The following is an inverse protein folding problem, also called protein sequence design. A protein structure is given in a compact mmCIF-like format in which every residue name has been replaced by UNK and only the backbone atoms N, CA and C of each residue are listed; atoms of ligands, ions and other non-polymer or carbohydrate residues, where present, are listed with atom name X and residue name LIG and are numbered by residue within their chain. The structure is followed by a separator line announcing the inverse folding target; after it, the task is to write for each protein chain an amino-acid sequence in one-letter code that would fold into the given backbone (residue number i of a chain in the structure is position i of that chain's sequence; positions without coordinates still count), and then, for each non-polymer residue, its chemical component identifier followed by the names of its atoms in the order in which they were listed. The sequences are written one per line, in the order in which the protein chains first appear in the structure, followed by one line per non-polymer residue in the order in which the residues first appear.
data_IF_942182324800
#
_entry.id   IF_942182324800
#
_cell.length_a   1.000
_cell.length_b   1.000
_cell.length_c   1.000
_cell.angle_alpha   90.00
_cell.angle_beta   90.00
_cell.angle_gamma   90.00
#
_symmetry.space_group_name_H-M   'P 1'
#
loop_
_entity.id
_entity.type
_entity.pdbx_description
1 polymer ?
#
# COMPACT_ATOMS: atom_id res chain seq x y z
N UNK A 1 -3.49 -18.14 19.47
CA UNK A 1 -4.46 -18.56 18.56
C UNK A 1 -3.46 -17.89 17.30
N UNK A 2 -3.33 -18.92 16.00
CA UNK A 2 -2.89 -18.14 14.80
C UNK A 2 -3.42 -17.63 14.16
N UNK A 3 -3.29 -16.31 13.59
CA UNK A 3 -4.10 -15.26 12.70
C UNK A 3 -3.93 -15.55 11.22
N UNK A 4 -5.07 -15.81 10.72
CA UNK A 4 -4.98 -15.95 9.52
C UNK A 4 -5.82 -14.71 8.73
N UNK A 5 -4.73 -14.44 7.70
CA UNK A 5 -4.80 -13.32 6.95
C UNK A 5 -5.86 -13.20 5.58
N UNK A 6 -5.86 -12.75 4.69
CA UNK A 6 -6.38 -12.85 3.07
C UNK A 6 -5.83 -11.75 2.30
N UNK A 7 -5.95 -12.66 0.82
CA UNK A 7 -5.66 -11.21 0.33
C UNK A 7 -6.64 -10.16 -0.37
N UNK A 8 -6.41 -9.16 -0.35
CA UNK A 8 -7.54 -8.02 -0.76
C UNK A 8 -7.49 -7.53 -2.45
N UNK A 9 -8.63 -8.23 -3.24
CA UNK A 9 -8.70 -8.37 -4.34
C UNK A 9 -9.82 -7.59 -4.52
N UNK A 10 -10.11 -6.48 -5.85
CA UNK A 10 -11.61 -6.21 -6.15
C UNK A 10 -12.17 -5.69 -4.92
N UNK A 11 -11.67 -4.94 -3.99
CA UNK A 11 -12.51 -5.02 -2.86
C UNK A 11 -13.25 -5.48 -1.53
N UNK A 12 -12.39 -7.20 -1.86
CA UNK A 12 -12.70 -8.56 -1.57
C UNK A 12 -11.68 -9.23 -0.60
N UNK A 13 -11.90 -9.59 0.52
CA UNK A 13 -10.84 -10.49 1.46
C UNK A 13 -11.18 -11.96 0.83
N UNK A 14 -10.18 -12.52 -0.17
CA UNK A 14 -10.06 -13.26 -0.63
C UNK A 14 -9.24 -15.04 -0.16
N UNK A 15 -9.50 -16.16 0.03
CA UNK A 15 -8.30 -16.79 -0.18
C UNK A 15 -7.61 -17.17 -1.29
N UNK A 16 -6.72 -17.61 -1.88
CA UNK A 16 -5.97 -18.53 -2.72
C UNK A 16 -6.68 -19.39 -3.47
N UNK A 17 -7.04 -19.21 -4.59
CA UNK A 17 -7.76 -20.41 -5.61
C UNK A 17 -7.56 -21.87 -4.87
N UNK A 18 -5.87 -22.13 -4.90
CA UNK A 18 -5.46 -23.35 -4.51
C UNK A 18 -6.11 -23.87 -3.20
N UNK A 19 -6.34 -22.57 -1.99
CA UNK A 19 -6.61 -23.12 -0.93
C UNK A 19 -5.01 -23.27 0.11
N UNK A 20 -3.99 -23.17 -0.30
CA UNK A 20 -2.81 -23.13 0.10
C UNK A 20 -2.53 -21.93 1.32
N UNK A 21 -1.76 -22.02 1.95
CA UNK A 21 -1.02 -21.02 3.05
C UNK A 21 -0.01 -21.30 3.16
N UNK A 22 1.02 -19.84 3.39
CA UNK A 22 2.14 -20.05 3.92
C UNK A 22 2.47 -20.13 5.46
N UNK A 23 3.27 -20.45 6.47
CA UNK A 23 3.29 -20.21 7.85
C UNK A 23 4.37 -18.98 7.43
N UNK A 24 3.87 -17.72 8.12
CA UNK A 24 5.00 -16.77 9.12
C UNK A 24 4.89 -17.37 10.66
N UNK A 25 6.54 -17.14 10.35
CA UNK A 25 7.26 -17.34 11.84
C UNK A 25 7.66 -16.11 12.54
N UNK A 26 7.18 -15.92 13.83
CA UNK A 26 7.64 -15.04 14.83
C UNK A 26 9.39 -15.34 15.16
N UNK A 27 10.18 -14.76 14.59
CA UNK A 27 11.41 -14.73 15.13
C UNK A 27 12.06 -14.96 16.18
N UNK A 28 11.16 -14.39 17.13
CA UNK A 28 11.80 -14.31 18.80
C UNK A 28 11.96 -15.80 18.85
N UNK A 29 10.32 -16.45 19.00
CA UNK A 29 10.77 -17.89 19.55
C UNK A 29 10.27 -18.97 18.68
N UNK A 30 10.26 -18.56 16.94
CA UNK A 30 10.13 -19.84 15.90
C UNK A 30 8.97 -20.58 15.83
N UNK A 31 7.68 -19.69 16.67
CA UNK A 31 6.45 -20.28 16.63
C UNK A 31 5.59 -19.57 15.38
N UNK A 32 4.71 -20.63 14.48
CA UNK A 32 3.61 -19.53 13.87
C UNK A 32 2.77 -19.08 14.12
N UNK A 33 2.90 -17.51 14.11
CA UNK A 33 1.60 -16.26 14.52
C UNK A 33 0.44 -16.43 13.60
N UNK A 34 0.86 -16.51 12.24
CA UNK A 34 0.01 -16.11 11.38
C UNK A 34 0.37 -17.18 10.17
N UNK A 35 -1.00 -17.68 9.62
CA UNK A 35 -1.23 -17.85 7.96
C UNK A 35 -1.16 -16.52 6.80
N UNK A 36 -0.86 -16.82 5.74
CA UNK A 36 -1.27 -16.23 4.60
C UNK A 36 -1.70 -16.60 3.16
N UNK A 37 -2.29 -16.24 2.71
CA UNK A 37 -2.17 -17.69 1.19
C UNK A 37 -1.20 -16.90 0.42
N UNK A 38 -1.01 -18.68 0.01
CA UNK A 38 0.19 -19.20 -1.06
C UNK A 38 -0.78 -18.48 -2.72
N UNK A 39 -0.34 -17.70 -3.18
CA UNK A 39 -0.84 -16.57 -4.47
C UNK A 39 -0.69 -17.67 -5.47
N UNK A 40 -1.32 -18.26 -6.35
CA UNK A 40 -0.84 -18.94 -7.66
C UNK A 40 -0.77 -18.01 -9.02
N UNK A 41 -0.87 -18.07 -10.08
CA UNK A 41 -0.61 -17.91 -11.16
C UNK A 41 -2.42 -16.66 -11.73
N UNK A 42 -2.90 -17.71 -11.24
CA UNK A 42 -4.56 -17.67 -11.51
C UNK A 42 -4.76 -15.95 -10.75
N UNK A 43 -4.65 -16.45 -9.38
CA UNK A 43 -4.72 -15.50 -8.16
C UNK A 43 -3.88 -14.15 -8.89
N UNK A 44 -2.77 -14.12 -9.06
CA UNK A 44 -2.04 -12.92 -9.51
C UNK A 44 -2.77 -12.18 -10.43
N UNK A 45 -3.08 -12.65 -11.57
CA UNK A 45 -4.01 -12.51 -13.03
C UNK A 45 -4.94 -12.07 -12.70
N UNK A 46 -6.51 -12.87 -11.68
CA UNK A 46 -7.32 -11.92 -11.05
C UNK A 46 -7.02 -10.15 -10.81
N UNK A 47 -5.96 -10.59 -9.63
CA UNK A 47 -5.54 -9.38 -9.06
C UNK A 47 -5.24 -8.44 -9.88
N UNK A 48 -4.18 -8.82 -10.91
CA UNK A 48 -3.61 -7.42 -12.01
C UNK A 48 -4.86 -6.94 -13.00
N UNK A 49 -5.79 -7.75 -13.19
CA UNK A 49 -7.05 -7.15 -13.89
C UNK A 49 -7.85 -6.25 -13.23
N UNK A 50 -8.19 -6.98 -12.28
CA UNK A 50 -8.95 -5.93 -11.03
C UNK A 50 -8.36 -4.45 -11.00
N UNK A 51 -7.17 -4.58 -10.92
CA UNK A 51 -6.31 -3.05 -10.76
C UNK A 51 -6.52 -2.34 -12.57
N UNK A 52 -6.01 -2.83 -13.60
CA UNK A 52 -6.48 -2.64 -14.82
C UNK A 52 -7.78 -2.08 -14.72
N UNK A 53 -8.28 -3.37 -14.67
CA UNK A 53 -10.12 -2.42 -14.90
C UNK A 53 -10.39 -1.18 -13.76
N UNK A 54 -9.81 -1.07 -12.73
CA UNK A 54 -10.23 -0.08 -11.84
C UNK A 54 -9.24 1.46 -12.43
N UNK A 55 -8.08 1.29 -12.81
CA UNK A 55 -7.83 2.41 -13.63
C UNK A 55 -8.36 2.83 -14.90
N UNK A 56 -8.87 1.79 -16.03
CA UNK A 56 -9.33 1.74 -16.88
C UNK A 56 -10.92 3.02 -16.79
N UNK A 57 -11.44 2.02 -15.57
CA UNK A 57 -12.54 2.60 -15.79
C UNK A 57 -13.13 4.21 -14.96
N UNK A 58 -12.21 4.54 -13.90
CA UNK A 58 -12.60 5.30 -12.91
C UNK A 58 -10.80 6.54 -12.59
N UNK A 59 -9.60 5.52 -12.23
CA UNK A 59 -8.82 5.80 -11.74
C UNK A 59 -7.65 6.77 -12.82
N UNK A 60 -7.61 6.41 -14.25
CA UNK A 60 -7.27 7.23 -15.38
C UNK A 60 -7.57 8.70 -15.63
N UNK A 61 -9.00 9.05 -15.02
CA UNK A 61 -9.10 10.25 -15.62
C UNK A 61 -9.41 11.03 -14.11
N UNK A 62 -9.60 10.47 -12.77
CA UNK A 62 -9.37 10.99 -11.49
C UNK A 62 -8.20 12.26 -11.89
N UNK A 63 -8.89 13.39 -11.47
CA UNK A 63 -8.15 14.75 -11.33
C UNK A 63 -7.32 14.66 -9.95
N UNK A 64 -5.78 15.20 -10.34
CA UNK A 64 -4.74 14.82 -9.47
C UNK A 64 -4.69 15.61 -7.94
N UNK A 65 -5.68 16.34 -8.00
CA UNK A 65 -5.81 16.74 -6.20
C UNK A 65 -6.94 15.90 -5.92
N UNK A 66 -7.52 14.97 -6.78
CA UNK A 66 -8.84 13.63 -5.97
C UNK A 66 -7.58 12.82 -6.00
N UNK A 67 -6.83 11.89 -6.25
CA UNK A 67 -6.08 11.57 -6.00
C UNK A 67 -4.68 11.50 -4.61
N UNK A 68 -4.54 12.62 -4.63
CA UNK A 68 -3.93 13.24 -3.38
C UNK A 68 -4.57 13.40 -2.03
N UNK A 69 -6.25 13.69 -2.38
CA UNK A 69 -6.92 13.23 -1.13
C UNK A 69 -6.79 11.60 -0.82
N UNK A 70 -7.05 10.71 -1.67
CA UNK A 70 -6.41 9.49 -1.27
C UNK A 70 -5.12 9.02 -0.68
N UNK A 71 -4.42 9.81 -0.73
CA UNK A 71 -2.80 9.87 -0.33
C UNK A 71 -3.11 10.25 1.70
N UNK A 72 -4.06 11.35 1.52
CA UNK A 72 -4.18 12.00 2.63
C UNK A 72 -4.67 10.94 3.79
N UNK A 73 -6.14 10.63 3.35
CA UNK A 73 -7.13 9.19 3.82
C UNK A 73 -5.85 7.73 4.33
N UNK A 74 -4.83 7.63 3.19
CA UNK A 74 -3.94 6.44 3.73
C UNK A 74 -3.19 6.86 4.81
N UNK A 75 -2.50 8.38 4.74
CA UNK A 75 -1.82 8.58 5.37
C UNK A 75 -2.23 8.91 7.02
N UNK A 76 -3.93 9.21 7.35
CA UNK A 76 -4.18 8.98 8.45
C UNK A 76 -4.87 8.27 8.77
N UNK A 77 -5.00 6.89 8.29
CA UNK A 77 -5.75 5.25 8.59
C UNK A 77 -3.61 4.85 8.72
N UNK A 78 -2.94 5.14 8.75
CA UNK A 78 -1.51 4.70 8.54
C UNK A 78 -1.41 5.47 10.77
N UNK A 79 -1.58 6.50 11.03
CA UNK A 79 -1.60 7.10 11.93
C UNK A 79 -2.27 6.35 12.80
N UNK A 80 -3.67 6.23 12.85
CA UNK A 80 -4.65 6.00 13.39
C UNK A 80 -4.80 3.99 14.47
N UNK A 81 -3.38 3.87 12.73
CA UNK A 81 -3.01 2.26 13.22
C UNK A 81 -1.45 1.71 13.26
N UNK A 82 -1.11 3.43 13.51
CA UNK A 82 0.82 3.03 14.00
C UNK A 82 1.08 2.01 14.95
N UNK A 83 0.19 1.91 16.52
CA UNK A 83 0.67 0.66 16.81
C UNK A 83 0.23 -0.44 16.90
N UNK A 84 -0.88 -0.73 16.00
CA UNK A 84 -1.63 -1.91 15.87
C UNK A 84 -0.63 -2.29 14.54
N UNK A 85 -0.04 -1.75 13.85
CA UNK A 85 0.78 -1.96 12.36
C UNK A 85 2.42 -2.19 13.22
N UNK A 86 2.74 -1.75 14.13
CA UNK A 86 4.06 -1.60 14.75
C UNK A 86 4.19 -3.07 15.74
N UNK A 87 2.84 -3.72 16.35
CA UNK A 87 3.33 -4.43 16.61
C UNK A 87 3.25 -5.84 15.41
N UNK A 88 2.18 -5.69 15.08
CA UNK A 88 2.46 -6.82 13.67
C UNK A 88 3.77 -6.94 12.97
N UNK A 89 4.59 -5.84 12.77
CA UNK A 89 5.19 -5.71 12.27
C UNK A 89 6.97 -5.95 12.91
N UNK A 90 7.04 -5.64 14.25
CA UNK A 90 7.63 -6.32 15.50
C UNK A 90 7.53 -7.88 15.56
N UNK A 91 6.04 -8.48 15.72
CA UNK A 91 6.12 -10.38 15.44
C UNK A 91 6.89 -10.96 14.35
N UNK A 92 6.42 -9.50 13.62
CA UNK A 92 6.89 -10.77 11.83
C UNK A 92 8.13 -10.72 11.78
N UNK A 93 9.16 -9.67 12.14
CA UNK A 93 10.22 -9.16 11.67
C UNK A 93 11.42 -9.09 12.84
N UNK A 94 10.97 -9.37 13.98
CA UNK A 94 11.98 -9.29 15.00
C UNK A 94 12.10 -7.71 15.42
N UNK A 95 11.66 -6.79 14.50
CA UNK A 95 12.29 -5.58 15.14
C UNK A 95 12.08 -4.54 16.25
N UNK A 96 11.82 -3.95 16.92
CA UNK A 96 11.83 -3.06 17.90
C UNK A 96 10.96 -2.49 17.97
N UNK A 97 9.54 -2.71 18.73
CA UNK A 97 8.10 -1.88 19.13
C UNK A 97 8.49 -0.67 18.92
N UNK A 98 9.18 0.22 19.29
CA UNK A 98 9.20 1.52 19.63
C UNK A 98 9.72 2.12 18.05
N UNK A 99 10.24 1.29 17.32
CA UNK A 99 11.23 1.74 15.78
C UNK A 99 9.92 1.34 14.66
N UNK A 100 9.27 0.15 14.71
CA UNK A 100 8.16 0.12 13.95
C UNK A 100 7.24 0.61 14.02
N UNK A 101 6.23 1.52 15.30
CA UNK A 101 5.23 2.51 15.77
C UNK A 101 5.81 3.74 15.20
N UNK A 102 7.09 3.71 15.38
CA UNK A 102 7.71 5.12 14.72
C UNK A 102 7.81 5.37 13.49
N UNK A 103 7.97 4.14 12.34
CA UNK A 103 8.06 4.15 11.13
C UNK A 103 6.24 4.41 10.90
N UNK A 104 5.90 3.57 11.61
CA UNK A 104 4.36 3.67 10.61
C UNK A 104 3.91 5.13 10.41
N UNK A 105 4.53 5.69 11.72
CA UNK A 105 3.61 6.98 11.66
C UNK A 105 4.82 8.33 10.76
N UNK A 106 6.13 7.78 10.71
CA UNK A 106 6.87 8.46 9.39
C UNK A 106 6.68 8.19 8.19
N UNK A 107 6.20 6.89 7.77
CA UNK A 107 5.31 6.34 6.41
C UNK A 107 4.16 7.95 6.22
N UNK A 108 3.06 7.79 7.19
CA UNK A 108 2.43 8.62 7.02
C UNK A 108 2.63 9.86 6.20
N UNK A 109 3.99 10.65 7.05
CA UNK A 109 4.38 12.04 6.92
C UNK A 109 4.93 12.11 4.57
N UNK A 110 4.95 10.79 4.52
CA UNK A 110 5.51 10.86 2.99
C UNK A 110 4.27 10.95 2.32
N UNK A 111 3.38 9.84 2.52
CA UNK A 111 2.13 9.79 1.99
C UNK A 111 1.49 11.51 2.20
N UNK A 112 1.39 12.20 3.14
CA UNK A 112 1.39 13.70 3.10
C UNK A 112 2.06 14.60 1.89
N UNK A 113 3.54 14.23 2.29
CA UNK A 113 4.12 14.70 1.30
C UNK A 113 4.04 14.77 0.03
N UNK A 114 3.47 13.27 -0.91
CA UNK A 114 3.58 13.39 -1.79
C UNK A 114 2.04 13.61 -1.98
N UNK A 115 0.92 13.71 -1.31
CA UNK A 115 -0.08 14.53 -1.32
C UNK A 115 0.16 15.92 -1.98
N UNK A 116 0.71 16.27 -1.58
CA UNK A 116 0.96 18.21 -1.72
C UNK A 116 1.36 18.45 -2.91
N UNK A 117 2.06 17.29 -3.63
CA UNK A 117 2.96 17.00 -5.02
C UNK A 117 1.74 16.59 -6.15
N UNK A 118 0.37 16.28 -5.84
CA UNK A 118 0.14 15.28 -6.56
C UNK A 118 -0.88 16.33 -7.56
N UNK A 119 -1.17 17.67 -7.21
CA UNK A 119 -0.88 19.06 -8.52
C UNK A 119 -0.09 19.87 -8.93
N UNK A 120 1.03 19.36 -8.94
CA UNK A 120 2.42 20.23 -9.44
C UNK A 120 3.14 19.97 -10.02
N UNK A 121 2.65 18.46 -10.34
CA UNK A 121 3.51 17.76 -11.72
C UNK A 121 3.02 18.31 -13.02
N UNK A 122 1.65 18.97 -13.44
CA UNK A 122 1.35 19.71 -14.70
C UNK A 122 2.10 21.32 -14.55
N UNK A 123 2.47 21.65 -13.16
CA UNK A 123 2.93 22.93 -13.47
C UNK A 123 4.68 22.90 -14.41
N UNK A 124 5.52 21.87 -13.93
CA UNK A 124 6.99 21.48 -14.15
C UNK A 124 6.94 21.13 -15.88
N UNK A 125 5.81 20.73 -16.01
CA UNK A 125 5.45 20.63 -18.41
C UNK A 125 5.54 21.58 -18.86
N UNK A 126 5.24 22.90 -17.86
CA UNK A 126 5.01 24.06 -19.05
C UNK A 126 5.92 25.15 -19.17
N UNK A 127 7.33 25.04 -17.90
CA UNK A 127 8.15 25.49 -17.68
C UNK A 127 9.29 25.02 -18.95
N UNK A 128 9.63 23.50 -18.87
CA UNK A 128 10.26 22.91 -20.18
C UNK A 128 10.04 23.19 -21.30
N UNK A 129 8.72 24.17 -21.79
CA UNK A 129 8.77 23.92 -23.27
C UNK A 129 8.66 25.63 -23.98
N UNK A 130 9.48 26.42 -22.97
CA UNK A 130 9.62 27.53 -23.83
C UNK A 130 10.17 27.67 -24.91
N UNK A 131 9.12 27.61 -26.25
CA UNK A 131 10.44 28.38 -27.53
C UNK A 131 11.15 28.83 -27.40
N UNK A 132 12.29 28.53 -26.94
CA UNK A 132 13.25 29.65 -27.72
C UNK A 132 13.38 29.48 -29.26
N UNK A 133 12.78 30.91 -29.17
CA UNK A 133 12.43 31.61 -30.61
C UNK A 133 13.80 32.25 -30.71
N UNK A 134 15.53 31.42 -31.73
CA UNK A 134 15.90 32.45 -31.74
C UNK A 134 15.67 33.28 -32.97
N UNK A 135 16.21 34.25 -33.22
CA UNK A 135 16.59 35.09 -34.31
C UNK A 135 17.21 34.70 -35.55
#
# INVERSE_FOLDING_TARGET
MVQEFKMYINGDWVNSSSNNKIDTLNPENNEVWATVPEANEEDVNIAVQAAQNAFDDSWSTLHPKERGKYLRLIAEQLRLNASHLGKIETIDTGKLLRETETQANYIAEYYDYFAGLADKIAVSYTHLTLPTTVF
#
